data_IF_266481352405
#
_entry.id   IF_266481352405
#
_cell.length_a   1.000
_cell.length_b   1.000
_cell.length_c   1.000
_cell.angle_alpha   90.00
_cell.angle_beta   90.00
_cell.angle_gamma   90.00
#
_symmetry.space_group_name_H-M   'P 1'
#
loop_
_entity.id
_entity.type
_entity.pdbx_description
1 polymer ?
#
# COMPACT_ATOMS: atom_id res chain seq x y z
N UNK A 1 -32.75 -10.77 -36.97
CA UNK A 1 -32.35 -10.01 -36.23
C UNK A 1 -31.94 -10.34 -34.82
N UNK A 2 -30.80 -10.79 -34.30
CA UNK A 2 -30.21 -11.26 -33.55
C UNK A 2 -30.21 -9.97 -32.19
N UNK A 3 -31.10 -10.33 -31.22
CA UNK A 3 -30.73 -9.32 -29.82
C UNK A 3 -29.61 -9.93 -29.30
N UNK A 4 -28.62 -8.66 -29.15
CA UNK A 4 -27.79 -8.75 -28.13
C UNK A 4 -27.78 -8.94 -26.56
N UNK A 5 -27.89 -9.87 -25.83
CA UNK A 5 -28.62 -10.48 -24.63
C UNK A 5 -27.75 -9.32 -24.14
N UNK A 6 -28.20 -8.55 -23.08
CA UNK A 6 -27.52 -7.81 -22.17
C UNK A 6 -26.80 -8.28 -20.82
N UNK A 7 -25.36 -8.34 -20.86
CA UNK A 7 -24.69 -8.36 -19.98
C UNK A 7 -25.28 -8.46 -18.46
N UNK A 8 -25.98 -9.75 -18.00
CA UNK A 8 -26.26 -9.73 -16.01
C UNK A 8 -24.28 -8.74 -15.45
N UNK A 9 -24.96 -8.48 -14.29
CA UNK A 9 -24.03 -7.71 -13.45
C UNK A 9 -23.66 -9.01 -13.10
N UNK A 10 -22.37 -9.24 -12.49
CA UNK A 10 -21.85 -10.61 -11.49
C UNK A 10 -23.01 -10.27 -10.06
N UNK A 11 -23.33 -11.33 -9.79
CA UNK A 11 -23.89 -11.27 -8.41
C UNK A 11 -22.58 -11.57 -7.43
N UNK A 12 -22.70 -11.17 -6.76
CA UNK A 12 -21.07 -10.89 -5.13
C UNK A 12 -21.43 -11.83 -3.81
N UNK A 13 -21.57 -13.30 -4.02
CA UNK A 13 -21.86 -13.68 -2.77
C UNK A 13 -21.43 -13.75 -1.44
N UNK A 14 -21.98 -14.58 -0.35
CA UNK A 14 -21.09 -14.03 0.93
C UNK A 14 -20.14 -14.51 0.66
N UNK A 15 -19.01 -13.84 1.98
CA UNK A 15 -17.52 -14.44 2.05
C UNK A 15 -17.44 -16.11 2.37
N UNK A 16 -16.48 -16.92 1.68
CA UNK A 16 -16.12 -17.98 2.30
C UNK A 16 -14.65 -18.41 2.05
N UNK A 17 -13.97 -19.25 2.94
CA UNK A 17 -12.67 -19.80 2.89
C UNK A 17 -11.65 -18.68 2.78
N UNK A 18 -12.21 -17.89 4.57
CA UNK A 18 -10.77 -17.05 4.54
C UNK A 18 -9.61 -17.29 5.04
N UNK A 19 -8.83 -17.07 4.37
CA UNK A 19 -7.18 -17.22 4.53
C UNK A 19 -6.53 -15.86 5.50
N UNK A 20 -5.84 -16.36 6.45
CA UNK A 20 -4.88 -15.42 6.96
C UNK A 20 -3.31 -15.78 6.34
N UNK A 21 -3.04 -15.14 4.89
CA UNK A 21 -1.95 -15.62 4.65
C UNK A 21 -0.77 -14.57 5.25
N UNK A 22 -0.57 -13.64 5.78
CA UNK A 22 0.43 -12.98 6.30
C UNK A 22 -0.19 -11.95 7.66
N UNK A 23 0.65 -11.86 8.86
CA UNK A 23 0.55 -11.48 10.11
C UNK A 23 1.33 -10.21 10.30
N UNK A 24 1.48 -8.89 9.71
CA UNK A 24 2.46 -8.51 10.58
C UNK A 24 2.22 -7.62 11.39
N UNK A 25 3.14 -7.61 12.72
CA UNK A 25 3.09 -6.92 13.90
C UNK A 25 4.83 -6.09 14.26
N UNK A 26 4.46 -5.27 15.24
CA UNK A 26 5.74 -4.84 15.55
C UNK A 26 6.03 -5.00 16.84
N UNK A 27 7.58 -5.81 17.32
CA UNK A 27 8.39 -6.29 18.63
C UNK A 27 8.87 -4.80 19.17
N UNK A 28 7.98 -4.38 20.20
CA UNK A 28 8.61 -2.54 20.97
C UNK A 28 10.18 -3.04 21.12
N UNK A 29 10.23 -4.32 21.87
CA UNK A 29 11.38 -4.53 22.70
C UNK A 29 12.76 -4.31 22.47
N UNK A 30 12.19 -5.11 20.86
CA UNK A 30 13.53 -5.32 19.77
C UNK A 30 13.44 -4.04 18.63
N UNK A 31 12.89 -3.73 18.61
CA UNK A 31 12.08 -2.36 17.85
C UNK A 31 12.09 -2.88 16.62
N UNK A 32 11.54 -3.75 16.17
CA UNK A 32 11.36 -4.42 15.11
C UNK A 32 10.44 -5.05 14.25
N UNK A 33 10.26 -4.99 13.18
CA UNK A 33 8.62 -5.33 12.45
C UNK A 33 8.90 -6.91 12.11
N UNK A 34 7.99 -7.65 13.06
CA UNK A 34 7.65 -9.30 12.53
C UNK A 34 6.69 -9.91 11.42
N UNK A 35 6.64 -11.05 11.06
CA UNK A 35 5.94 -11.22 10.19
C UNK A 35 5.75 -10.65 8.64
N UNK A 36 6.45 -9.48 8.51
CA UNK A 36 6.53 -8.65 7.44
C UNK A 36 6.52 -9.43 5.73
N UNK A 37 5.63 -9.03 4.62
CA UNK A 37 6.03 -9.94 3.43
C UNK A 37 7.56 -10.01 2.92
N UNK A 38 7.76 -10.80 2.11
CA UNK A 38 8.99 -10.94 1.80
C UNK A 38 9.52 -9.51 1.13
N UNK A 39 8.86 -8.92 -0.10
CA UNK A 39 8.57 -7.87 -1.05
C UNK A 39 8.86 -6.92 0.03
N UNK A 40 8.54 -7.00 1.48
CA UNK A 40 8.69 -5.14 2.10
C UNK A 40 9.89 -5.33 3.50
N UNK A 41 10.66 -6.51 3.73
CA UNK A 41 12.15 -6.89 3.96
C UNK A 41 12.73 -5.69 3.96
N UNK A 42 12.90 -6.17 2.81
CA UNK A 42 14.70 -5.05 2.10
C UNK A 42 13.98 -3.70 1.65
N UNK A 43 12.88 -3.60 2.19
CA UNK A 43 12.39 -2.29 1.65
C UNK A 43 12.58 -1.28 3.12
N UNK A 44 12.05 -2.24 4.51
CA UNK A 44 11.74 -1.14 5.50
C UNK A 44 13.29 -1.53 6.22
N UNK A 45 14.55 -2.50 5.85
CA UNK A 45 15.85 -2.45 6.46
C UNK A 45 16.27 -1.33 5.88
N UNK A 46 16.06 -1.11 4.74
CA UNK A 46 17.23 -0.10 3.98
C UNK A 46 16.41 1.32 3.95
N UNK A 47 15.72 1.65 5.66
CA UNK A 47 15.38 2.77 5.98
C UNK A 47 16.50 3.78 6.43
N UNK A 48 17.74 3.73 6.44
CA UNK A 48 19.16 4.55 5.96
C UNK A 48 18.90 5.14 4.68
N UNK A 49 17.70 5.40 3.78
CA UNK A 49 17.69 5.79 2.27
C UNK A 49 18.53 6.91 3.12
N UNK A 50 19.36 7.87 2.23
CA UNK A 50 20.09 8.56 1.99
C UNK A 50 19.06 9.64 2.17
N UNK A 51 19.19 10.65 3.03
CA UNK A 51 18.35 11.57 2.60
C UNK A 51 18.74 12.55 1.41
N UNK A 52 17.63 12.86 0.16
CA UNK A 52 17.34 13.15 -0.44
C UNK A 52 18.48 14.05 -1.24
N UNK A 53 19.26 14.76 -1.90
CA UNK A 53 20.15 16.04 -1.96
C UNK A 53 18.54 16.36 -2.33
N UNK A 54 18.36 17.39 -1.54
CA UNK A 54 17.72 18.71 -1.47
C UNK A 54 18.73 20.02 -2.45
N UNK A 55 18.26 20.16 -3.83
CA UNK A 55 18.47 21.28 -4.74
C UNK A 55 17.90 22.79 -4.03
N UNK A 56 18.17 23.79 -2.64
CA UNK A 56 17.22 24.56 -2.62
C UNK A 56 17.38 25.60 -3.52
N UNK A 57 17.49 25.37 -4.76
CA UNK A 57 17.49 26.88 -5.57
C UNK A 57 16.45 26.02 -6.72
N UNK A 58 15.73 24.96 -6.19
CA UNK A 58 14.63 24.15 -7.23
C UNK A 58 13.77 23.39 -6.41
N UNK A 59 12.99 24.44 -5.52
CA UNK A 59 12.05 23.69 -4.84
C UNK A 59 11.03 24.20 -5.63
N UNK A 60 9.79 22.79 -5.90
CA UNK A 60 8.46 22.88 -6.48
C UNK A 60 7.91 23.44 -5.81
N UNK A 61 6.67 24.31 -6.12
CA UNK A 61 6.12 25.24 -4.87
C UNK A 61 4.98 24.53 -4.82
N UNK A 62 4.57 23.84 -3.72
CA UNK A 62 3.24 23.01 -3.26
C UNK A 62 2.72 23.87 -2.23
N UNK A 63 0.96 24.01 -3.36
CA UNK A 63 -0.36 25.04 -2.34
C UNK A 63 -0.57 24.07 -1.41
N UNK A 64 0.04 24.32 -0.06
CA UNK A 64 -0.75 23.72 1.31
C UNK A 64 -1.36 23.72 1.75
N UNK A 65 -2.69 24.74 1.18
CA UNK A 65 -3.68 25.13 1.56
C UNK A 65 -5.03 24.19 1.71
N UNK A 66 -5.76 23.76 2.78
CA UNK A 66 -6.97 23.04 2.38
C UNK A 66 -7.61 23.08 2.16
N UNK A 67 -8.12 22.58 0.84
CA UNK A 67 -9.34 23.08 0.11
C UNK A 67 -10.61 23.25 1.11
N UNK A 68 -11.25 24.56 0.90
CA UNK A 68 -11.94 25.30 2.53
C UNK A 68 -13.30 24.46 1.24
#
# INVERSE_FOLDING_TARGET
MFRKKKKKRPEISAPKNFEHRVHTSFDAKRGVFVGLPTQWQSLIENLRRPKPMVDPSRITPVELKPKK
#
